data_IF_528308234713
#
_entry.id   IF_528308234713
#
_cell.length_a   1.000
_cell.length_b   1.000
_cell.length_c   1.000
_cell.angle_alpha   90.00
_cell.angle_beta   90.00
_cell.angle_gamma   90.00
#
_symmetry.space_group_name_H-M   'P 1'
#
loop_
_entity.id
_entity.type
_entity.pdbx_description
1 polymer ?
#
# COMPACT_ATOMS: atom_id res chain seq x y z
N UNK A 1 2.75 4.79 -14.97
CA UNK A 1 4.22 4.43 -14.72
C UNK A 1 5.10 4.58 -15.88
N UNK A 2 6.69 5.25 -16.06
CA UNK A 2 6.94 5.28 -17.12
C UNK A 2 7.83 3.43 -17.34
N UNK A 3 8.41 3.44 -18.58
CA UNK A 3 9.12 2.12 -18.66
C UNK A 3 10.11 1.88 -18.09
N UNK A 4 11.02 2.92 -17.82
CA UNK A 4 12.41 3.43 -16.65
C UNK A 4 12.13 3.06 -15.18
N UNK A 5 10.51 4.00 -14.99
CA UNK A 5 10.22 3.68 -13.54
C UNK A 5 9.91 2.02 -13.19
N UNK A 6 9.50 1.51 -13.93
CA UNK A 6 9.12 -0.41 -13.85
C UNK A 6 10.54 -1.35 -14.27
N UNK A 7 11.32 -0.79 -14.71
CA UNK A 7 12.27 -1.60 -14.50
C UNK A 7 13.18 -1.12 -13.54
N UNK A 8 13.77 -0.11 -12.94
CA UNK A 8 13.99 0.09 -11.40
C UNK A 8 13.26 -0.57 -10.39
N UNK A 9 11.96 -0.49 -10.78
CA UNK A 9 11.06 -1.36 -9.37
C UNK A 9 11.47 -2.83 -9.46
N UNK A 10 11.31 -3.00 -11.11
CA UNK A 10 12.16 -4.73 -11.01
C UNK A 10 13.69 -5.15 -10.54
N UNK A 11 14.52 -3.79 -10.60
CA UNK A 11 15.75 -4.16 -10.03
C UNK A 11 16.01 -4.53 -8.67
N UNK A 12 14.71 -3.63 -8.51
CA UNK A 12 14.49 -3.80 -6.65
C UNK A 12 14.05 -4.99 -6.07
N UNK A 13 12.45 -5.02 -6.65
CA UNK A 13 12.05 -6.47 -6.70
C UNK A 13 12.61 -7.57 -6.52
N UNK A 14 13.72 -7.92 -7.99
CA UNK A 14 14.52 -8.75 -8.26
C UNK A 14 15.61 -8.79 -6.74
N UNK A 15 16.43 -7.98 -6.51
CA UNK A 15 17.53 -7.40 -5.33
C UNK A 15 16.84 -8.28 -4.37
N UNK A 16 15.88 -7.75 -3.73
CA UNK A 16 14.90 -8.68 -2.69
C UNK A 16 14.61 -9.72 -2.36
N UNK A 17 14.15 -10.13 -3.55
CA UNK A 17 13.84 -11.64 -3.99
C UNK A 17 15.16 -12.73 -3.79
N UNK A 18 16.27 -12.30 -4.68
CA UNK A 18 17.65 -12.70 -4.41
C UNK A 18 18.16 -12.74 -3.07
N UNK A 19 17.81 -11.73 -2.41
CA UNK A 19 18.04 -11.88 -0.65
C UNK A 19 17.67 -12.78 0.22
N UNK A 20 16.42 -13.20 -0.27
CA UNK A 20 15.38 -14.10 0.41
C UNK A 20 16.16 -15.33 0.04
N UNK A 21 15.88 -15.49 -0.81
CA UNK A 21 16.54 -16.95 -1.71
C UNK A 21 17.82 -17.18 -1.07
N UNK A 22 18.83 -16.18 -1.01
CA UNK A 22 19.86 -16.51 -0.63
C UNK A 22 20.02 -16.75 1.03
N UNK A 23 18.91 -16.43 1.54
CA UNK A 23 18.63 -16.39 3.37
C UNK A 23 18.66 -17.74 3.02
N UNK A 24 17.63 -18.22 2.63
CA UNK A 24 16.60 -19.68 2.61
C UNK A 24 18.05 -20.95 2.09
N UNK A 25 19.15 -20.40 1.30
CA UNK A 25 19.91 -21.23 0.90
C UNK A 25 20.96 -21.32 2.00
N UNK A 26 21.31 -20.09 2.75
CA UNK A 26 22.14 -19.87 3.84
C UNK A 26 21.78 -19.81 5.28
N UNK A 27 21.54 -21.26 5.71
CA UNK A 27 21.19 -21.49 7.17
C UNK A 27 22.10 -20.96 8.27
N UNK A 28 23.37 -20.62 7.82
CA UNK A 28 24.61 -20.68 8.79
C UNK A 28 25.28 -18.96 9.03
N UNK A 29 24.75 -17.98 8.33
CA UNK A 29 25.28 -16.53 8.52
C UNK A 29 24.17 -15.30 9.02
N UNK A 30 24.09 -15.14 9.76
CA UNK A 30 23.33 -13.99 10.94
C UNK A 30 24.09 -12.86 10.18
N UNK A 31 23.65 -11.66 8.92
CA UNK A 31 24.12 -10.71 8.49
C UNK A 31 23.88 -9.63 9.38
N UNK A 32 24.43 -8.37 9.47
CA UNK A 32 24.52 -7.52 10.53
C UNK A 32 23.48 -6.56 10.01
N UNK A 33 22.28 -6.21 10.54
CA UNK A 33 21.17 -5.32 10.13
C UNK A 33 21.82 -3.73 10.25
N UNK A 34 21.73 -3.36 9.14
CA UNK A 34 21.94 -2.01 9.14
C UNK A 34 20.62 -1.24 9.44
N UNK A 35 20.41 0.26 10.00
CA UNK A 35 19.34 0.92 11.00
C UNK A 35 18.26 1.07 9.82
N UNK A 36 17.56 0.15 9.60
CA UNK A 36 16.23 0.29 8.78
C UNK A 36 15.25 1.03 9.94
N UNK A 37 14.44 2.20 8.58
CA UNK A 37 13.49 2.96 9.29
C UNK A 37 12.48 1.67 9.42
N UNK A 38 11.80 1.31 10.51
CA UNK A 38 10.53 1.07 11.48
C UNK A 38 9.66 1.68 10.83
N UNK A 39 8.45 0.73 10.17
CA UNK A 39 7.45 1.36 9.81
C UNK A 39 6.57 1.43 11.13
N UNK A 40 6.75 1.57 12.11
CA UNK A 40 5.39 2.06 13.53
C UNK A 40 5.53 3.19 13.65
N UNK A 41 4.65 4.48 13.98
CA UNK A 41 4.61 5.54 14.40
C UNK A 41 4.90 6.91 12.92
N UNK A 42 4.52 6.38 12.09
CA UNK A 42 4.70 7.22 10.90
C UNK A 42 3.28 7.57 10.13
N UNK A 43 2.51 8.45 11.15
CA UNK A 43 1.55 9.52 10.36
C UNK A 43 2.04 10.07 10.33
N UNK A 44 1.82 10.95 8.63
CA UNK A 44 3.12 12.43 8.07
C UNK A 44 1.92 13.58 9.27
N UNK A 45 3.19 14.32 9.44
CA UNK A 45 3.30 15.66 10.88
C UNK A 45 2.87 15.03 11.64
N UNK A 46 2.84 13.66 12.54
CA UNK A 46 2.67 13.42 13.96
C UNK A 46 3.92 12.74 14.69
N UNK A 47 3.66 13.04 15.73
CA UNK A 47 4.60 11.99 16.42
C UNK A 47 4.53 11.83 18.11
N UNK A 48 4.58 10.70 18.04
CA UNK A 48 4.22 10.61 19.95
C UNK A 48 4.99 11.18 20.78
N UNK A 49 6.40 12.27 20.40
CA UNK A 49 6.31 13.39 20.76
C UNK A 49 5.90 14.36 21.32
N UNK A 50 4.93 14.98 20.54
CA UNK A 50 4.11 15.71 20.23
C UNK A 50 2.48 15.38 20.46
N UNK A 51 2.05 14.22 20.76
CA UNK A 51 0.41 14.44 20.98
C UNK A 51 0.75 13.91 22.69
N UNK A 52 -0.26 14.51 23.22
CA UNK A 52 -0.53 14.34 24.61
C UNK A 52 -1.68 13.16 24.55
N UNK A 53 -1.24 12.82 25.69
CA UNK A 53 -2.74 11.84 26.14
C UNK A 53 -4.32 12.20 26.05
N UNK A 54 -5.06 11.23 25.42
CA UNK A 54 -6.28 11.79 25.93
C UNK A 54 -6.70 13.13 25.18
N UNK A 55 -5.51 14.06 24.25
CA UNK A 55 -5.80 14.48 23.32
C UNK A 55 -5.93 14.03 21.68
N UNK A 56 -6.39 14.80 20.93
CA UNK A 56 -6.19 14.46 19.64
C UNK A 56 -6.01 15.91 18.55
N UNK A 57 -5.66 14.99 17.48
CA UNK A 57 -5.71 16.11 15.85
C UNK A 57 -6.62 15.75 15.19
N UNK A 58 -7.22 16.83 14.30
CA UNK A 58 -7.70 16.81 13.13
C UNK A 58 -6.93 17.04 11.72
N UNK A 59 -6.92 15.51 10.55
CA UNK A 59 -6.19 16.30 9.55
C UNK A 59 -7.38 15.25 8.62
N UNK A 60 -6.31 15.53 7.07
CA UNK A 60 -7.40 14.97 6.00
C UNK A 60 -6.87 14.06 5.11
N UNK A 61 -6.98 12.77 4.81
CA UNK A 61 -6.08 12.08 4.04
C UNK A 61 -6.61 11.25 2.80
N UNK A 62 -6.21 10.92 1.57
CA UNK A 62 -6.72 9.94 0.99
C UNK A 62 -5.89 8.44 1.29
N UNK A 63 -6.77 7.69 1.72
CA UNK A 63 -6.24 6.67 2.34
C UNK A 63 -6.09 5.13 1.40
N UNK A 64 -5.14 4.68 1.31
CA UNK A 64 -4.91 3.20 0.23
C UNK A 64 -4.79 2.03 1.32
N UNK A 65 -6.02 0.95 1.11
CA UNK A 65 -5.65 -0.36 1.36
C UNK A 65 -5.25 -1.47 0.07
N UNK A 66 -4.11 -2.32 -0.07
CA UNK A 66 -3.97 -2.99 -0.93
C UNK A 66 -3.82 -4.40 -0.03
N UNK A 67 -4.06 -5.48 -0.35
CA UNK A 67 -4.39 -6.90 0.93
C UNK A 67 -4.33 -7.90 -0.70
N UNK A 68 -3.34 -8.94 -0.54
CA UNK A 68 -3.09 -10.80 -1.10
C UNK A 68 -4.34 -10.88 -1.00
N UNK A 69 -4.79 -11.59 -1.93
CA UNK A 69 -5.61 -12.53 -1.88
C UNK A 69 -5.88 -13.98 -2.06
N UNK A 70 -6.33 -14.34 -1.14
CA UNK A 70 -6.34 -15.83 -0.46
C UNK A 70 -5.22 -16.06 -0.12
N UNK A 71 -4.08 -15.39 0.87
CA UNK A 71 -3.31 -15.36 1.42
C UNK A 71 -2.65 -16.70 2.08
N UNK A 72 -3.88 -16.79 3.50
CA UNK A 72 -3.89 -17.89 4.46
C UNK A 72 -3.88 -19.16 3.30
N UNK A 73 -4.98 -19.59 1.96
CA UNK A 73 -4.54 -20.71 1.11
C UNK A 73 -3.30 -20.88 0.54
N UNK A 74 -3.19 -19.58 0.02
CA UNK A 74 -1.82 -19.82 -0.79
C UNK A 74 -0.28 -20.06 0.61
N UNK A 75 -0.22 -19.53 1.30
CA UNK A 75 0.68 -20.16 2.39
C UNK A 75 0.51 -21.61 2.70
N UNK A 76 -0.70 -22.31 2.81
CA UNK A 76 -1.11 -23.63 3.22
C UNK A 76 -0.78 -24.62 1.99
N UNK A 77 -0.76 -23.78 0.55
CA UNK A 77 -0.57 -24.64 -0.60
C UNK A 77 0.65 -24.94 -0.51
N UNK A 78 1.35 -23.28 -0.97
CA UNK A 78 2.62 -23.32 -1.53
C UNK A 78 4.16 -23.08 -0.43
N UNK A 79 3.79 -23.51 0.21
CA UNK A 79 4.30 -23.55 1.98
C UNK A 79 5.07 -22.43 2.56
N UNK A 80 6.22 -22.96 3.47
CA UNK A 80 6.39 -20.89 4.48
C UNK A 80 7.56 -20.54 3.23
N UNK A 81 8.39 -21.58 2.70
CA UNK A 81 9.65 -20.77 2.10
C UNK A 81 9.36 -20.03 0.85
N UNK A 82 7.99 -20.38 0.05
CA UNK A 82 7.85 -19.79 -1.57
C UNK A 82 6.76 -18.80 -0.71
N UNK A 83 6.45 -18.91 0.54
CA UNK A 83 5.68 -17.94 0.83
C UNK A 83 6.35 -16.35 1.26
N UNK A 84 7.12 -17.08 1.94
CA UNK A 84 8.58 -15.68 2.36
C UNK A 84 8.99 -15.19 1.36
N UNK A 85 9.52 -15.77 0.19
CA UNK A 85 10.10 -14.78 -1.37
C UNK A 85 9.04 -14.36 -1.81
N UNK A 86 7.22 -14.80 -1.62
CA UNK A 86 6.20 -14.24 -2.59
C UNK A 86 6.34 -12.87 -1.29
N UNK A 87 6.10 -12.53 -0.32
CA UNK A 87 6.49 -11.56 0.28
C UNK A 87 7.22 -10.60 0.30
N UNK A 88 8.72 -11.31 0.29
CA UNK A 88 9.91 -10.32 -0.09
C UNK A 88 9.58 -9.54 -1.25
N UNK A 89 9.07 -10.43 -2.32
CA UNK A 89 8.77 -9.58 -3.61
C UNK A 89 8.09 -8.44 -3.57
N UNK A 90 6.74 -8.76 -3.38
CA UNK A 90 5.57 -8.07 -3.16
C UNK A 90 5.83 -6.60 -2.21
N UNK A 91 6.18 -7.11 -1.06
CA UNK A 91 6.56 -6.16 -0.17
C UNK A 91 7.07 -4.70 -0.73
N UNK A 92 8.58 -5.27 -1.11
CA UNK A 92 9.19 -3.96 -1.78
C UNK A 92 9.33 -3.41 -3.10
N UNK A 93 7.96 -4.29 -4.00
CA UNK A 93 7.52 -3.42 -4.99
C UNK A 93 6.43 -2.47 -4.87
N UNK A 94 5.69 -2.97 -3.95
CA UNK A 94 4.56 -2.21 -3.25
C UNK A 94 5.22 -1.41 -2.57
N UNK A 95 6.00 -1.06 -1.68
CA UNK A 95 6.79 0.04 -1.12
C UNK A 95 7.54 1.02 -2.48
N UNK A 96 7.85 0.79 -3.42
CA UNK A 96 8.80 1.45 -4.24
C UNK A 96 7.56 2.50 -5.21
N UNK A 97 6.27 1.62 -5.35
CA UNK A 97 5.38 2.33 -5.85
C UNK A 97 4.94 3.71 -4.96
N UNK A 98 4.45 3.43 -3.82
CA UNK A 98 4.00 4.09 -2.75
C UNK A 98 4.93 5.70 -2.49
N UNK A 99 6.58 5.45 -2.77
CA UNK A 99 7.78 6.10 -3.01
C UNK A 99 7.68 6.59 -3.77
N UNK A 100 7.48 6.01 -4.54
CA UNK A 100 6.49 7.23 -6.34
C UNK A 100 5.78 8.06 -6.41
N UNK A 101 4.98 8.01 -5.29
CA UNK A 101 3.62 8.53 -5.40
C UNK A 101 3.47 9.51 -4.23
N UNK A 102 4.55 9.61 -3.59
CA UNK A 102 4.44 10.75 -2.53
C UNK A 102 3.80 9.90 -0.86
N UNK A 103 3.19 8.71 -1.36
CA UNK A 103 2.94 7.79 -0.04
C UNK A 103 3.62 7.89 0.89
N UNK A 104 2.75 7.75 2.33
CA UNK A 104 3.33 7.17 3.27
C UNK A 104 2.80 6.22 3.99
N UNK A 105 3.58 5.00 4.24
CA UNK A 105 2.86 3.78 4.96
C UNK A 105 2.77 3.72 5.82
N UNK A 106 2.05 3.75 7.05
CA UNK A 106 1.34 4.02 8.00
C UNK A 106 1.60 2.53 8.50
N UNK A 107 1.41 1.11 7.96
CA UNK A 107 1.10 0.09 8.54
C UNK A 107 1.39 -0.77 7.52
N UNK A 108 2.20 -2.30 7.63
CA UNK A 108 2.70 -3.89 7.07
C UNK A 108 1.69 -4.55 8.02
N UNK A 109 0.45 -5.01 7.24
CA UNK A 109 -0.79 -5.78 7.91
C UNK A 109 0.13 -7.12 7.88
N UNK A 110 0.61 -7.67 8.01
CA UNK A 110 1.12 -9.16 7.16
C UNK A 110 1.30 -9.46 5.69
N UNK A 111 0.46 -10.03 4.33
CA UNK A 111 -0.35 -9.21 3.14
C UNK A 111 -0.35 -8.18 2.67
N UNK A 112 -0.53 -7.46 3.38
CA UNK A 112 -0.99 -5.64 3.16
C UNK A 112 -0.23 -4.58 3.74
N UNK A 113 -0.98 -3.70 2.95
CA UNK A 113 -0.25 -1.95 3.26
C UNK A 113 -1.41 -1.30 3.26
N UNK A 114 -1.25 -0.63 4.36
CA UNK A 114 -2.19 1.08 4.66
C UNK A 114 -1.20 1.71 4.52
N UNK A 115 -1.15 2.80 3.59
CA UNK A 115 -0.59 4.31 2.46
C UNK A 115 -2.22 5.20 2.81
N UNK A 116 -1.42 6.86 3.68
CA UNK A 116 -1.71 7.60 3.28
C UNK A 116 -1.31 8.66 2.83
N UNK A 117 -2.51 9.91 1.66
CA UNK A 117 -1.20 10.71 0.82
C UNK A 117 -2.37 12.07 1.40
N UNK A 118 -1.57 12.78 1.48
CA UNK A 118 -1.98 14.22 1.58
C UNK A 118 -1.42 14.71 3.71
N UNK A 119 -2.52 15.06 4.07
CA UNK A 119 -2.70 15.39 5.43
C UNK A 119 -1.09 17.00 5.52
N UNK A 120 -1.48 18.00 6.44
CA UNK A 120 -1.68 19.19 6.64
C UNK A 120 0.42 19.18 6.53
N UNK A 121 1.23 18.29 6.92
CA UNK A 121 2.42 17.80 6.51
C UNK A 121 2.94 17.71 4.77
N UNK A 122 2.00 17.32 3.87
CA UNK A 122 2.31 16.79 2.79
C UNK A 122 2.30 18.28 1.87
N UNK A 123 2.94 18.31 0.77
CA UNK A 123 3.13 19.09 -0.04
C UNK A 123 1.95 18.85 -1.26
N UNK A 124 1.29 17.54 -0.90
CA UNK A 124 0.72 17.80 -1.93
C UNK A 124 -1.01 18.61 -1.57
N UNK A 125 -1.60 19.14 -2.83
CA UNK A 125 -2.75 19.55 -2.54
C UNK A 125 -3.92 18.35 -2.49
N UNK A 126 -5.38 18.69 -1.71
CA UNK A 126 -6.19 17.26 -1.55
C UNK A 126 -6.75 16.85 -3.07
N UNK A 127 -6.91 17.67 -4.05
CA UNK A 127 -7.07 16.83 -5.13
C UNK A 127 -5.73 15.77 -5.96
N UNK A 128 -4.22 16.46 -5.61
CA UNK A 128 -2.95 15.54 -5.99
C UNK A 128 -2.99 14.21 -4.68
N UNK A 129 -3.51 14.63 -3.58
CA UNK A 129 -4.10 13.23 -2.68
C UNK A 129 -4.46 12.47 -3.11
N UNK A 130 -5.64 12.47 -4.14
CA UNK A 130 -6.80 11.72 -4.39
C UNK A 130 -6.52 11.17 -5.50
N UNK A 131 -5.79 12.01 -6.78
CA UNK A 131 -5.24 11.52 -7.71
C UNK A 131 -3.94 10.60 -7.23
N UNK A 132 -2.73 11.10 -6.15
CA UNK A 132 -1.95 10.28 -6.12
C UNK A 132 -2.44 8.60 -5.98
N UNK A 133 -2.94 8.50 -4.89
CA UNK A 133 -4.01 7.14 -3.92
C UNK A 133 -4.21 6.68 -5.06
N UNK A 134 -5.43 6.93 -5.88
CA UNK A 134 -5.63 6.04 -6.97
C UNK A 134 -5.04 5.84 -8.16
N UNK A 135 -3.97 6.49 -8.41
CA UNK A 135 -2.85 5.91 -9.09
C UNK A 135 -2.25 4.84 -8.85
N UNK A 136 -1.42 5.31 -7.68
CA UNK A 136 -0.38 4.35 -7.19
C UNK A 136 -1.45 2.94 -6.67
N UNK A 137 -2.84 3.06 -6.37
CA UNK A 137 -2.89 1.60 -6.85
C UNK A 137 -3.37 0.81 -7.94
N UNK A 138 -3.28 1.79 -8.94
CA UNK A 138 -3.35 1.11 -10.37
C UNK A 138 -1.82 0.46 -10.39
N UNK A 139 -1.27 1.53 -10.37
CA UNK A 139 0.39 1.19 -10.42
C UNK A 139 1.27 -0.37 -9.70
N UNK A 140 0.42 -0.44 -8.43
CA UNK A 140 0.37 -1.42 -7.55
C UNK A 140 0.32 -2.77 -8.05
N UNK A 141 -1.37 -2.83 -8.84
CA UNK A 141 -1.46 -3.79 -9.41
C UNK A 141 -0.35 -4.17 -10.95
N UNK A 142 -0.36 -2.89 -11.67
CA UNK A 142 0.71 -3.10 -13.16
C UNK A 142 2.27 -3.51 -12.50
N UNK A 143 2.67 -3.36 -11.36
CA UNK A 143 4.02 -3.88 -10.59
C UNK A 143 3.71 -5.76 -10.40
N UNK A 144 2.54 -5.57 -9.77
CA UNK A 144 2.38 -7.35 -9.62
C UNK A 144 1.73 -8.20 -10.65
N UNK A 145 1.72 -7.52 -12.00
CA UNK A 145 1.34 -8.22 -13.38
C UNK A 145 2.78 -8.53 -14.01
N UNK A 146 3.28 -6.89 -14.40
CA UNK A 146 4.51 -7.16 -14.94
C UNK A 146 5.67 -7.16 -14.54
N UNK A 147 5.86 -7.28 -13.47
CA UNK A 147 7.07 -7.33 -12.76
C UNK A 147 7.08 -9.09 -11.88
N UNK A 148 6.18 -8.98 -10.69
CA UNK A 148 5.79 -9.65 -9.12
C UNK A 148 5.58 -11.16 -10.14
N UNK A 149 4.76 -11.34 -10.93
CA UNK A 149 4.06 -12.62 -10.72
C UNK A 149 5.53 -13.05 -12.48
N UNK A 150 5.50 -12.49 -13.39
CA UNK A 150 7.08 -13.23 -13.78
C UNK A 150 7.67 -13.91 -13.08
N UNK A 151 8.19 -13.24 -12.41
CA UNK A 151 9.25 -13.46 -11.20
C UNK A 151 8.99 -14.84 -10.45
N UNK A 152 7.62 -14.75 -9.69
CA UNK A 152 7.49 -15.88 -9.08
C UNK A 152 6.96 -17.11 -9.94
N UNK A 153 6.65 -16.68 -11.09
CA UNK A 153 6.23 -18.03 -12.11
C UNK A 153 7.84 -18.82 -12.22
N UNK A 154 8.67 -17.79 -12.85
CA UNK A 154 10.18 -18.53 -13.09
C UNK A 154 10.32 -19.33 -12.21
N UNK A 155 10.43 -19.44 -11.11
CA UNK A 155 10.36 -20.10 -9.89
C UNK A 155 9.04 -21.20 -9.18
N UNK A 156 8.23 -21.47 -10.15
CA UNK A 156 7.10 -22.05 -10.25
C UNK A 156 6.23 -21.66 -8.84
N UNK A 157 6.14 -20.64 -8.66
CA UNK A 157 5.65 -20.19 -7.49
C UNK A 157 4.26 -19.37 -7.70
N UNK A 158 3.23 -19.57 -6.94
CA UNK A 158 1.65 -19.32 -7.95
C UNK A 158 1.87 -17.83 -7.67
N UNK A 159 0.94 -17.12 -8.72
CA UNK A 159 0.69 -15.80 -8.75
C UNK A 159 0.55 -15.13 -7.78
N UNK A 160 0.03 -13.97 -7.57
CA UNK A 160 -0.42 -12.68 -6.66
C UNK A 160 -1.42 -12.17 -7.42
N UNK A 161 -2.69 -12.42 -6.41
CA UNK A 161 -3.62 -11.60 -7.30
C UNK A 161 -4.07 -10.65 -5.60
N UNK A 162 -4.63 -9.09 -6.05
CA UNK A 162 -4.57 -8.06 -5.06
C UNK A 162 -5.82 -7.45 -5.02
N UNK A 163 -6.60 -7.02 -3.86
CA UNK A 163 -7.61 -6.07 -4.07
C UNK A 163 -6.97 -4.48 -3.35
N UNK A 164 -7.99 -3.47 -4.29
CA UNK A 164 -7.00 -2.42 -3.74
C UNK A 164 -8.39 -1.69 -3.07
N UNK A 165 -8.37 -0.77 -2.45
CA UNK A 165 -9.53 0.16 -1.97
C UNK A 165 -8.48 1.35 -1.11
N UNK A 166 -9.76 2.55 -2.15
CA UNK A 166 -9.40 4.13 -1.53
C UNK A 166 -10.44 4.69 -1.14
N UNK A 167 -10.11 5.77 -0.02
CA UNK A 167 -11.41 6.29 0.34
C UNK A 167 -10.02 7.82 0.82
N UNK A 168 -11.09 9.08 0.60
CA UNK A 168 -10.61 10.46 1.53
C UNK A 168 -11.18 10.95 2.37
N UNK A 169 -10.94 10.97 3.79
CA UNK A 169 -11.45 11.75 4.93
C UNK A 169 -11.15 11.86 5.54
N UNK A 170 -11.66 12.98 6.79
CA UNK A 170 -11.44 13.41 7.74
C UNK A 170 -10.46 12.05 8.89
N UNK A 171 -10.04 12.44 9.41
CA UNK A 171 -8.76 11.38 10.10
C UNK A 171 -8.45 12.28 11.64
N UNK A 172 -8.47 11.57 13.03
CA UNK A 172 -8.46 11.97 14.00
C UNK A 172 -7.16 11.30 14.13
N UNK A 173 -5.90 11.91 14.67
CA UNK A 173 -4.78 11.11 15.02
C UNK A 173 -5.04 11.65 17.03
N UNK A 174 -4.58 10.29 17.28
CA UNK A 174 -3.96 10.34 18.69
C UNK A 174 -3.27 9.86 19.40
N UNK A 175 -2.71 9.81 20.50
CA UNK A 175 -1.80 8.92 21.02
C UNK A 175 -2.97 7.79 22.21
N UNK A 176 -2.49 6.75 22.14
CA UNK A 176 -3.69 5.70 22.51
C UNK A 176 -2.57 5.07 23.66
N UNK A 177 -2.87 5.05 24.99
CA UNK A 177 -1.88 3.92 25.50
C UNK A 177 -1.84 4.57 27.21
N UNK A 178 -0.93 3.99 27.83
CA UNK A 178 -0.14 4.22 28.86
C UNK A 178 1.15 4.72 29.24
N UNK A 179 1.89 5.79 30.11
CA UNK A 179 3.20 6.14 29.94
C UNK A 179 4.08 5.37 29.09
N UNK A 180 4.33 4.43 29.77
CA UNK A 180 5.43 3.10 29.11
C UNK A 180 5.07 2.30 27.57
N UNK A 181 3.76 1.98 27.58
CA UNK A 181 3.13 1.36 26.47
C UNK A 181 2.15 2.23 25.58
N UNK A 182 2.78 2.86 24.37
CA UNK A 182 1.75 3.34 23.71
C UNK A 182 1.87 3.51 22.01
N UNK A 183 0.56 3.86 21.91
CA UNK A 183 1.16 4.36 20.11
C UNK A 183 0.16 5.50 19.37
N UNK A 184 0.99 5.89 18.44
CA UNK A 184 -0.29 7.04 17.65
C UNK A 184 -1.09 6.30 16.78
N UNK A 185 -2.23 6.62 16.59
CA UNK A 185 -3.41 5.89 16.01
C UNK A 185 -3.99 7.08 15.28
N UNK A 186 -3.89 6.79 13.79
CA UNK A 186 -5.27 7.17 12.97
C UNK A 186 -6.81 6.42 13.15
N UNK A 187 -7.67 7.43 13.25
CA UNK A 187 -9.04 7.05 13.26
C UNK A 187 -9.93 7.89 12.41
N UNK A 188 -10.61 6.96 11.64
CA UNK A 188 -11.76 7.47 10.32
C UNK A 188 -12.59 6.42 9.52
N UNK A 189 -13.44 7.18 9.33
CA UNK A 189 -14.37 6.53 8.51
C UNK A 189 -13.99 6.32 7.13
N UNK A 190 -13.06 6.98 6.66
CA UNK A 190 -12.49 6.61 5.62
C UNK A 190 -11.50 5.40 5.13
N UNK A 191 -10.94 5.15 6.35
CA UNK A 191 -9.88 4.18 6.99
C UNK A 191 -10.86 3.14 6.73
N UNK A 192 -11.92 2.94 7.07
CA UNK A 192 -13.06 1.68 7.32
C UNK A 192 -12.98 1.56 6.02
N UNK A 193 -13.95 2.56 5.24
CA UNK A 193 -13.99 2.16 4.25
C UNK A 193 -13.42 1.78 3.12
N UNK A 194 -12.07 2.65 2.88
CA UNK A 194 -10.92 1.99 1.98
C UNK A 194 -10.77 0.88 2.38
N UNK A 195 -10.37 0.17 3.29
CA UNK A 195 -10.37 -1.53 4.07
C UNK A 195 -11.67 -2.39 3.12
N UNK A 196 -12.90 -1.80 3.25
CA UNK A 196 -13.79 -2.27 2.69
C UNK A 196 -13.57 -2.60 1.34
N UNK A 197 -13.37 -1.40 1.14
CA UNK A 197 -13.00 -1.41 -0.82
C UNK A 197 -12.31 -2.71 -0.81
N UNK A 198 -10.81 -2.72 -0.99
CA UNK A 198 -10.16 -3.34 -0.82
C UNK A 198 -10.64 -4.75 -0.59
N UNK A 199 -11.47 -5.44 0.25
CA UNK A 199 -11.76 -6.34 0.63
C UNK A 199 -13.09 -7.13 -0.52
N UNK A 200 -13.60 -6.03 -1.07
CA UNK A 200 -14.29 -6.30 -2.11
C UNK A 200 -13.81 -6.11 -3.57
N UNK A 201 -12.83 -5.78 -3.52
CA UNK A 201 -11.56 -5.62 -4.95
C UNK A 201 -11.20 -7.11 -4.79
N UNK A 202 -10.57 -7.73 -6.50
CA UNK A 202 -10.03 -8.65 -7.10
C UNK A 202 -9.50 -7.67 -8.51
N UNK A 203 -8.28 -8.32 -8.08
CA UNK A 203 -7.49 -7.23 -9.10
C UNK A 203 -7.80 -6.27 -9.93
N UNK A 204 -8.25 -5.39 -9.26
CA UNK A 204 -8.79 -4.08 -9.31
C UNK A 204 -8.35 -2.53 -8.00
N UNK A 205 -8.74 -1.72 -8.56
CA UNK A 205 -9.09 -0.52 -7.48
C UNK A 205 -10.20 -0.04 -7.28
N UNK A 206 -10.99 -0.03 -6.26
CA UNK A 206 -12.26 0.42 -5.95
C UNK A 206 -12.24 1.39 -5.05
N UNK A 207 -12.22 2.76 -5.36
CA UNK A 207 -12.45 3.91 -5.07
C UNK A 207 -13.86 4.70 -4.45
N UNK A 208 -14.13 5.67 -3.29
CA UNK A 208 -15.36 5.71 -2.84
C UNK A 208 -15.82 7.22 -3.84
N UNK A 209 -17.32 7.10 -3.76
CA UNK A 209 -17.76 8.58 -4.25
C UNK A 209 -17.01 9.73 -4.17
N UNK A 210 -16.82 9.82 -2.78
CA UNK A 210 -15.51 11.17 -2.63
C UNK A 210 -14.40 11.36 -3.28
N UNK A 211 -13.34 10.22 -3.53
CA UNK A 211 -12.53 9.94 -4.26
C UNK A 211 -13.03 10.39 -5.83
N UNK A 212 -13.84 9.84 -6.18
CA UNK A 212 -14.75 10.55 -7.70
C UNK A 212 -15.07 11.65 -7.74
N UNK A 213 -15.25 12.26 -6.51
CA UNK A 213 -16.16 13.86 -6.77
C UNK A 213 -14.74 14.64 -6.90
N UNK A 214 -13.72 14.40 -6.02
CA UNK A 214 -12.32 14.96 -5.84
C UNK A 214 -11.44 14.74 -7.09
N UNK A 215 -11.85 13.95 -7.74
CA UNK A 215 -10.45 13.48 -9.09
C UNK A 215 -10.55 14.91 -10.08
N UNK A 216 -9.20 15.06 -9.99
CA UNK A 216 -9.52 15.92 -11.38
C UNK A 216 -9.41 15.48 -12.65
N UNK A 217 -10.69 16.73 -12.99
CA UNK A 217 -11.51 15.80 -14.07
C UNK A 217 -10.64 16.85 -15.45
N UNK A 218 -9.64 16.12 -16.52
CA UNK A 218 -9.55 17.19 -17.62
C UNK A 218 -10.13 15.93 -19.26
N UNK A 219 -10.28 16.87 -20.05
CA UNK A 219 -11.15 16.39 -21.50
C UNK A 219 -9.73 15.68 -21.96
N UNK A 220 -9.83 13.93 -22.17
CA UNK A 220 -9.08 13.27 -22.35
C UNK A 220 -8.35 12.63 -21.40
N UNK A 221 -8.65 11.91 -19.95
CA UNK A 221 -7.79 11.93 -18.81
C UNK A 221 -8.35 10.58 -19.44
N UNK A 222 -6.97 9.34 -19.69
CA UNK A 222 -6.83 7.82 -19.49
C UNK A 222 -7.67 6.97 -18.29
N UNK A 223 -8.10 8.16 -17.48
CA UNK A 223 -8.91 7.08 -16.37
C UNK A 223 -10.23 7.26 -16.28
N UNK A 224 -11.08 6.70 -16.54
CA UNK A 224 -12.57 6.10 -16.56
C UNK A 224 -13.22 5.48 -14.86
N UNK A 225 -14.24 6.18 -14.67
CA UNK A 225 -14.71 5.22 -13.50
C UNK A 225 -16.09 4.35 -14.06
N UNK A 226 -15.72 3.40 -13.53
CA UNK A 226 -16.81 2.39 -13.61
C UNK A 226 -17.82 1.80 -12.56
N UNK A 227 -19.25 2.54 -12.37
CA UNK A 227 -19.55 2.10 -11.22
C UNK A 227 -19.37 1.09 -10.73
N UNK A 228 -19.74 0.54 -9.75
CA UNK A 228 -19.68 -0.66 -8.99
C UNK A 228 -19.91 -0.67 -7.55
N UNK A 229 -20.91 -1.24 -7.08
CA UNK A 229 -21.65 -1.28 -5.52
C UNK A 229 -22.16 0.12 -5.35
N UNK A 230 -21.58 0.50 -4.08
CA UNK A 230 -21.45 1.71 -3.42
C UNK A 230 -20.01 2.97 -3.74
N UNK A 231 -19.48 2.50 -4.68
CA UNK A 231 -18.56 2.79 -5.10
C UNK A 231 -17.91 3.08 -6.57
N UNK A 232 -16.40 3.01 -7.45
CA UNK A 232 -16.17 3.09 -8.10
C UNK A 232 -14.83 2.16 -8.72
N UNK A 233 -14.68 1.11 -9.86
CA UNK A 233 -13.71 0.68 -9.96
C UNK A 233 -12.99 1.61 -11.09
N UNK A 234 -11.41 1.91 -11.06
CA UNK A 234 -10.66 2.86 -11.85
C UNK A 234 -10.41 1.57 -13.08
N UNK A 235 -10.53 2.31 -14.01
CA UNK A 235 -10.47 1.41 -15.30
C UNK A 235 -9.59 2.53 -16.15
N UNK A 236 -8.65 2.21 -17.07
CA UNK A 236 -8.05 2.50 -18.27
C UNK A 236 -8.68 3.02 -18.82
N UNK A 237 -9.19 4.11 -19.69
CA UNK A 237 -9.43 4.42 -20.47
C UNK A 237 -9.06 4.16 -22.42
N UNK A 238 -9.70 3.18 -22.86
CA UNK A 238 -9.67 2.69 -24.24
C UNK A 238 -9.16 4.33 -25.22
#
# INVERSE_FOLDING_TARGET
MSPEKIEEIRKIVKIAYERAQNTLSAIEHRAIYESAQVVSDNIPGYSADTLEFGSYDKDNFAVLFIDMRQSTKRAKTIGAEKTFLSMHAFISGMLEVVKSRQGVVIDIMGDGLMVFFGGKSSPLTKRQAVQAAGLCGKEMLDVIHNVINPLLSADNIWQITCGVGVDYGDVIVTKIGINDIYDVKALGDCINKASKYCEKASDEVIVSKQIYDLWPSSSGGMIKFLVKDDGYVLSKGG
#
